data_IF_970039302695
#
_entry.id   IF_970039302695
#
_cell.length_a   1.000
_cell.length_b   1.000
_cell.length_c   1.000
_cell.angle_alpha   90.00
_cell.angle_beta   90.00
_cell.angle_gamma   90.00
#
_symmetry.space_group_name_H-M   'P 1'
#
loop_
_entity.id
_entity.type
_entity.pdbx_description
1 polymer ?
#
# COMPACT_ATOMS: atom_id res chain seq x y z
N UNK A 1 6.01 -4.49 -20.29
CA UNK A 1 7.15 -4.66 -19.34
C UNK A 1 7.50 -6.62 -19.87
N UNK A 2 8.52 -6.91 -20.13
CA UNK A 2 9.17 -8.35 -19.95
C UNK A 2 8.55 -9.41 -19.55
N UNK A 3 8.17 -10.49 -19.60
CA UNK A 3 7.26 -11.35 -18.71
C UNK A 3 7.94 -11.72 -17.64
N UNK A 4 9.21 -11.79 -16.90
CA UNK A 4 9.92 -12.07 -15.64
C UNK A 4 9.96 -10.46 -15.07
N UNK A 5 9.56 -9.66 -15.57
CA UNK A 5 9.32 -8.29 -14.58
C UNK A 5 7.70 -8.08 -14.28
N UNK A 6 7.17 -8.72 -15.27
CA UNK A 6 5.46 -8.60 -14.79
C UNK A 6 5.54 -9.51 -13.65
N UNK A 7 5.94 -10.61 -13.97
CA UNK A 7 5.82 -11.64 -12.90
C UNK A 7 6.34 -11.52 -11.73
N UNK A 8 7.10 -10.55 -11.73
CA UNK A 8 8.07 -10.05 -10.29
C UNK A 8 7.47 -9.22 -9.49
N UNK A 9 6.59 -8.17 -10.26
CA UNK A 9 5.67 -6.95 -10.26
C UNK A 9 4.66 -7.83 -9.55
N UNK A 10 3.99 -8.88 -10.21
CA UNK A 10 3.00 -9.56 -9.45
C UNK A 10 2.86 -10.20 -8.35
N UNK A 11 4.32 -10.81 -7.90
CA UNK A 11 4.53 -11.51 -7.09
C UNK A 11 4.83 -10.26 -5.41
N UNK A 12 5.56 -9.37 -5.87
CA UNK A 12 5.08 -8.09 -4.57
C UNK A 12 3.83 -7.87 -4.40
N UNK A 13 2.85 -7.33 -5.48
CA UNK A 13 1.87 -7.17 -5.54
C UNK A 13 1.21 -7.69 -4.42
N UNK A 14 1.12 -9.31 -4.98
CA UNK A 14 0.37 -10.30 -4.00
C UNK A 14 0.60 -10.73 -2.88
N UNK A 15 2.22 -10.44 -2.55
CA UNK A 15 3.02 -10.71 -1.07
C UNK A 15 2.16 -9.51 -0.35
N UNK A 16 2.16 -7.90 -0.32
CA UNK A 16 1.52 -6.74 0.10
C UNK A 16 0.32 -6.76 0.30
N UNK A 17 -0.74 -7.52 -0.59
CA UNK A 17 -2.08 -7.37 -0.86
C UNK A 17 -2.10 -8.59 0.57
N UNK A 18 -1.16 -9.37 0.82
CA UNK A 18 -1.43 -10.81 1.59
C UNK A 18 -0.48 -9.76 3.07
N UNK A 19 -0.03 -9.08 3.50
CA UNK A 19 0.51 -8.32 4.39
C UNK A 19 -0.01 -7.41 4.80
N UNK A 20 -0.61 -6.49 3.59
CA UNK A 20 -1.90 -5.74 4.60
C UNK A 20 -3.03 -6.09 5.63
N UNK A 21 -3.38 -7.54 4.79
CA UNK A 21 -4.84 -8.05 5.71
C UNK A 21 -4.19 -8.83 6.89
N UNK A 22 -2.89 -8.95 7.36
CA UNK A 22 -2.38 -9.28 8.22
C UNK A 22 -1.91 -8.67 8.94
N UNK A 23 -1.82 -7.26 8.74
CA UNK A 23 -1.60 -6.16 9.10
C UNK A 23 -0.04 -5.91 9.81
N UNK A 24 0.74 -6.46 8.97
CA UNK A 24 1.88 -6.61 8.90
C UNK A 24 2.85 -6.34 7.67
N UNK A 25 2.81 -5.42 6.93
CA UNK A 25 4.05 -4.87 5.56
C UNK A 25 4.36 -4.23 5.88
N UNK A 26 5.64 -4.50 6.07
CA UNK A 26 6.88 -3.77 6.12
C UNK A 26 7.89 -4.24 4.75
N UNK A 27 8.83 -3.04 4.89
CA UNK A 27 9.97 -3.35 3.59
C UNK A 27 10.52 -5.00 3.83
N UNK A 28 10.81 -5.30 5.08
CA UNK A 28 11.75 -6.18 5.51
C UNK A 28 10.63 -7.30 5.57
N UNK A 29 9.50 -7.16 5.15
CA UNK A 29 8.64 -8.14 5.85
C UNK A 29 8.67 -8.79 4.19
N UNK A 30 8.74 -7.79 3.54
CA UNK A 30 8.13 -8.11 1.70
C UNK A 30 9.43 -8.73 1.10
N UNK A 31 10.56 -8.17 1.59
CA UNK A 31 11.89 -8.42 1.07
C UNK A 31 12.13 -10.25 1.54
N UNK A 32 11.57 -10.21 2.88
CA UNK A 32 11.90 -11.59 3.34
C UNK A 32 11.18 -12.78 2.65
N UNK A 33 9.68 -12.39 2.39
CA UNK A 33 8.84 -13.39 1.29
C UNK A 33 9.60 -13.33 0.21
N UNK A 34 9.71 -12.24 -0.45
CA UNK A 34 11.07 -12.60 -1.56
C UNK A 34 12.02 -13.20 -1.54
N UNK A 35 12.61 -13.70 -0.56
CA UNK A 35 14.25 -14.32 -0.18
C UNK A 35 14.67 -13.57 -0.96
N UNK A 36 14.68 -12.14 -0.60
CA UNK A 36 15.92 -10.87 -0.75
C UNK A 36 16.18 -9.68 -0.02
N UNK A 37 17.15 -9.88 0.22
CA UNK A 37 17.62 -9.04 1.11
C UNK A 37 17.01 -7.50 0.84
N UNK A 38 17.26 -6.74 2.10
CA UNK A 38 16.38 -5.37 1.28
C UNK A 38 16.93 -4.27 0.26
N UNK A 39 18.40 -4.61 0.42
CA UNK A 39 19.15 -4.01 -0.76
C UNK A 39 19.02 -4.47 -2.15
N UNK A 40 18.58 -6.08 -2.25
CA UNK A 40 18.54 -6.53 -3.20
C UNK A 40 16.88 -6.18 -4.12
N UNK A 41 15.91 -6.16 -2.78
CA UNK A 41 14.73 -5.87 -3.46
C UNK A 41 14.42 -4.53 -3.81
N UNK A 42 15.44 -3.61 -3.55
CA UNK A 42 15.50 -2.14 -4.12
C UNK A 42 15.72 -1.97 -5.21
N UNK A 43 17.26 -2.31 -5.39
CA UNK A 43 17.10 -2.87 -7.20
C UNK A 43 16.35 -3.10 -7.69
N UNK A 44 15.88 -4.17 -7.37
CA UNK A 44 15.28 -5.19 -8.39
C UNK A 44 13.80 -4.33 -8.83
N UNK A 45 13.13 -3.81 -7.41
CA UNK A 45 11.95 -3.41 -7.86
C UNK A 45 12.45 -1.72 -8.39
N UNK A 46 13.13 -1.12 -8.10
CA UNK A 46 13.74 0.14 -8.87
C UNK A 46 14.11 -0.27 -10.19
N UNK A 47 14.60 -1.37 -10.74
CA UNK A 47 14.67 -1.44 -12.35
C UNK A 47 13.56 -1.58 -12.50
N UNK A 48 12.54 -2.81 -12.41
CA UNK A 48 11.02 -2.92 -12.56
C UNK A 48 10.41 -1.53 -13.09
N UNK A 49 10.21 -0.91 -11.79
CA UNK A 49 9.29 0.41 -11.38
C UNK A 49 9.17 1.47 -11.03
N UNK A 50 10.72 1.82 -11.57
CA UNK A 50 11.11 3.38 -10.68
C UNK A 50 10.78 3.71 -9.25
N UNK A 51 9.76 2.57 -8.65
CA UNK A 51 10.42 3.06 -7.04
C UNK A 51 10.67 2.24 -6.33
N UNK A 52 10.63 3.49 -5.26
CA UNK A 52 11.63 2.69 -3.69
C UNK A 52 10.75 1.67 -3.28
N UNK A 53 11.08 0.68 -2.36
CA UNK A 53 9.95 -0.13 -1.89
C UNK A 53 9.48 0.35 -0.75
N UNK A 54 9.57 1.21 -0.10
CA UNK A 54 8.55 2.16 1.01
C UNK A 54 7.54 2.92 0.32
N UNK A 55 8.26 3.71 -0.82
CA UNK A 55 7.15 4.38 -1.88
C UNK A 55 6.16 3.34 -2.45
N UNK A 56 6.11 2.02 -3.26
CA UNK A 56 5.56 1.31 -3.75
C UNK A 56 4.60 0.54 -2.71
N UNK A 57 5.28 0.14 -1.44
CA UNK A 57 4.34 -0.29 -0.77
C UNK A 57 3.01 0.54 -0.21
N UNK A 58 3.63 2.06 0.04
CA UNK A 58 2.27 3.08 0.43
C UNK A 58 1.82 3.35 -0.62
N UNK A 59 2.01 3.38 -1.84
CA UNK A 59 1.63 3.82 -2.95
C UNK A 59 -0.11 2.40 -3.11
N UNK A 60 0.62 1.35 -2.66
CA UNK A 60 -0.13 0.50 -2.84
C UNK A 60 -1.75 0.24 -1.46
N UNK A 61 -0.75 0.50 -0.52
CA UNK A 61 -1.72 0.58 1.19
C UNK A 61 -3.20 1.77 0.29
N UNK A 62 -2.19 3.01 -0.08
CA UNK A 62 -3.63 3.80 -0.24
C UNK A 62 -4.29 3.82 -1.63
N UNK A 63 -3.90 3.07 -2.55
CA UNK A 63 -5.00 2.36 -3.41
C UNK A 63 -5.78 1.77 -2.78
N UNK A 64 -5.49 0.76 -1.79
CA UNK A 64 -6.73 -0.43 -1.34
C UNK A 64 -7.31 0.41 -0.42
N UNK A 65 -7.01 1.58 0.47
CA UNK A 65 -7.47 2.57 1.24
C UNK A 65 -8.81 3.33 -0.03
N UNK A 66 -8.49 4.03 -0.97
CA UNK A 66 -9.45 4.37 -1.86
C UNK A 66 -10.36 3.28 -2.42
N UNK A 67 -10.03 2.12 -2.78
CA UNK A 67 -10.95 0.97 -2.70
C UNK A 67 -11.80 0.54 -2.37
N UNK A 68 -11.30 0.83 -0.66
CA UNK A 68 -12.52 0.32 0.25
C UNK A 68 -13.43 1.49 0.59
N UNK A 69 -13.09 2.64 0.56
CA UNK A 69 -13.61 3.93 0.35
C UNK A 69 -14.61 4.55 -0.27
N UNK A 70 -14.12 3.37 -1.47
CA UNK A 70 -15.07 3.77 -2.53
C UNK A 70 -16.45 3.00 -2.46
N UNK A 71 -16.05 1.50 -1.80
CA UNK A 71 -16.93 0.53 -2.13
C UNK A 71 -17.63 -0.33 -1.06
N UNK A 72 -17.28 0.01 0.35
CA UNK A 72 -17.29 -0.48 1.34
C UNK A 72 -18.05 0.61 2.49
N UNK A 73 -19.33 1.21 2.09
CA UNK A 73 -19.64 2.30 3.08
C UNK A 73 -19.71 1.61 3.87
N UNK A 74 -19.81 0.76 4.27
CA UNK A 74 -20.19 -0.08 5.79
C UNK A 74 -19.03 -0.30 7.09
N UNK A 75 -17.77 0.13 6.05
CA UNK A 75 -16.83 0.06 6.95
C UNK A 75 -16.47 1.51 7.57
N UNK A 76 -15.94 1.59 8.97
CA UNK A 76 -16.03 2.91 9.43
C UNK A 76 -14.28 3.17 8.76
N UNK A 77 -13.57 4.76 8.98
CA UNK A 77 -12.54 4.97 8.75
C UNK A 77 -11.41 4.17 9.22
N UNK A 78 -11.38 3.92 10.38
CA UNK A 78 -10.72 2.68 11.54
C UNK A 78 -10.59 1.61 11.15
N UNK A 79 -11.77 1.00 10.54
CA UNK A 79 -11.59 -0.46 9.93
C UNK A 79 -10.73 -0.20 8.47
N UNK A 80 -11.26 0.69 7.80
CA UNK A 80 -10.42 0.94 6.21
C UNK A 80 -9.04 1.16 6.58
N UNK A 81 -8.67 1.47 7.21
CA UNK A 81 -6.91 1.93 8.01
C UNK A 81 -6.30 0.25 8.30
N UNK A 82 -7.37 -0.09 9.38
CA UNK A 82 -6.73 -1.50 9.59
C UNK A 82 -6.39 -2.28 8.39
N UNK A 83 -7.49 -2.33 7.50
CA UNK A 83 -7.14 -3.72 6.15
C UNK A 83 -6.25 -3.04 5.35
N UNK A 84 -6.01 -1.76 5.51
CA UNK A 84 -4.34 -1.49 4.62
C UNK A 84 -3.25 -1.98 5.62
N UNK A 85 -3.53 -1.87 7.10
CA UNK A 85 -2.32 -2.49 7.49
C UNK A 85 -2.01 -1.21 8.48
N UNK A 86 -2.22 0.18 8.56
CA UNK A 86 -2.41 0.93 9.36
C UNK A 86 -3.14 0.99 10.36
N UNK A 87 -2.17 0.46 11.98
CA UNK A 87 -2.71 0.52 13.39
C UNK A 87 -2.79 2.05 13.84
N UNK A 88 -2.51 3.06 13.15
CA UNK A 88 -2.37 4.29 14.30
C UNK A 88 -3.23 5.23 13.05
N UNK A 89 -4.36 5.80 13.35
CA UNK A 89 -5.28 6.90 12.75
C UNK A 89 -4.43 7.89 12.31
N UNK A 90 -4.14 8.54 13.26
CA UNK A 90 -3.15 9.73 12.92
C UNK A 90 -1.97 9.35 11.78
N UNK A 91 -1.38 8.47 11.81
CA UNK A 91 0.11 8.44 10.95
C UNK A 91 -1.35 7.56 9.16
N UNK A 92 -2.46 7.43 9.36
CA UNK A 92 -2.56 6.43 8.14
C UNK A 92 -3.45 8.01 7.63
N UNK A 93 -4.12 8.93 8.17
CA UNK A 93 -4.73 9.96 8.14
C UNK A 93 -3.93 10.99 7.32
N UNK A 94 -2.32 11.05 7.88
CA UNK A 94 -1.39 11.81 7.17
C UNK A 94 -1.41 11.54 5.77
N UNK A 95 -0.83 10.33 5.80
CA UNK A 95 -0.26 9.47 4.68
C UNK A 95 -1.77 9.72 3.60
N UNK A 96 -3.00 8.96 3.80
CA UNK A 96 -3.33 9.35 2.87
C UNK A 96 -3.88 11.06 2.28
N UNK A 97 -3.62 11.46 3.22
CA UNK A 97 -3.61 13.23 3.12
C UNK A 97 -2.53 13.79 1.72
N UNK A 98 -1.39 13.15 2.44
CA UNK A 98 -0.16 13.77 1.50
C UNK A 98 -0.50 12.72 0.31
N UNK A 99 -0.60 11.54 0.17
CA UNK A 99 -0.97 11.00 -1.06
C UNK A 99 -1.60 11.50 -1.86
N UNK A 100 -3.00 11.43 -1.64
CA UNK A 100 -4.75 11.63 -2.52
C UNK A 100 -4.84 13.16 -2.16
N UNK A 101 -4.73 13.87 -1.08
CA UNK A 101 -4.94 15.34 -1.39
C UNK A 101 -6.50 15.64 -0.57
N UNK A 102 -6.50 15.20 0.27
CA UNK A 102 -7.72 14.89 1.19
C UNK A 102 -7.96 13.85 2.52
N UNK A 103 -8.38 14.27 2.87
CA UNK A 103 -8.52 13.40 4.31
C UNK A 103 -9.26 12.19 3.94
N UNK A 104 -9.29 11.24 4.66
CA UNK A 104 -10.12 9.68 3.93
C UNK A 104 -11.69 10.41 4.60
N UNK A 105 -11.62 11.15 5.77
CA UNK A 105 -13.30 11.60 5.49
C UNK A 105 -13.76 12.50 4.23
N UNK A 106 -12.83 13.63 4.19
CA UNK A 106 -13.22 14.04 2.92
C UNK A 106 -13.92 13.58 1.56
N UNK A 107 -12.43 12.71 1.49
CA UNK A 107 -13.04 11.87 0.71
C UNK A 107 -14.31 11.18 0.26
N UNK A 108 -14.37 10.36 1.78
CA UNK A 108 -15.39 9.89 1.68
C UNK A 108 -16.85 10.33 1.43
N UNK A 109 -16.57 11.91 1.69
CA UNK A 109 -17.84 12.40 1.77
C UNK A 109 -17.91 13.40 0.32
N UNK A 110 -16.54 12.59 -0.74
CA UNK A 110 -17.26 13.49 -1.74
C UNK A 110 -16.55 15.28 -2.19
N UNK A 111 -16.01 15.61 -1.05
CA UNK A 111 -15.94 16.78 -0.93
C UNK A 111 -14.22 16.81 -1.51
N UNK A 112 -14.39 18.25 -2.17
CA UNK A 112 -12.98 18.73 -3.15
C UNK A 112 -12.08 19.58 -2.15
N UNK A 113 -11.02 18.96 -2.76
CA UNK A 113 -9.51 19.63 -1.67
C UNK A 113 -9.47 20.70 -1.60
#
# INVERSE_FOLDING_TARGET
LPPQDRAFLDRVNAIVDKEMNEGNVTVDTVAAALCLSPAQFRRKLGAVSGSTPAVYIRTRQMYAAQHLLDNRPDLTINEVAMRCGFYDMSHFTRVFKQTIGMTPTQYRKGELS
#
